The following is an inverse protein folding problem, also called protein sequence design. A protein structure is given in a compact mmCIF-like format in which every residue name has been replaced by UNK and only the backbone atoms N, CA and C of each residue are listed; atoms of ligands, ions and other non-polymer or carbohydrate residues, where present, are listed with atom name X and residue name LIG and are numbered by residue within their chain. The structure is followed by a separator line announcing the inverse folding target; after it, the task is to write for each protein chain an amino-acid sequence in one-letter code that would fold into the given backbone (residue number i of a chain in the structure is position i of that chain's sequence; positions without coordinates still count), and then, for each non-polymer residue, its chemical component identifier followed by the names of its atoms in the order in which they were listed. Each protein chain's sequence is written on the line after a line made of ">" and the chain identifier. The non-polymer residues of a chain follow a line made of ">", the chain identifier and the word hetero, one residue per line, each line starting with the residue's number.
data_IF_261398298734
#
_entry.id   IF_261398298734
#
_cell.length_a   1.000
_cell.length_b   1.000
_cell.length_c   1.000
_cell.angle_alpha   90.00
_cell.angle_beta   90.00
_cell.angle_gamma   90.00
#
_symmetry.space_group_name_H-M   'P 1'
#
loop_
_entity.id
_entity.type
_entity.pdbx_description
1 polymer ?
#
# COMPACT_ATOMS: atom_id res chain seq x y z
N UNK A 1 -17.82 22.91 4.37
CA UNK A 1 -17.37 21.59 3.65
C UNK A 1 -17.93 20.42 4.57
N UNK A 2 -18.72 19.31 4.25
CA UNK A 2 -19.39 18.60 4.91
C UNK A 2 -18.33 17.34 4.49
N UNK A 3 -17.98 16.66 5.76
CA UNK A 3 -17.22 15.82 5.05
C UNK A 3 -18.17 14.20 5.31
N UNK A 4 -17.81 13.58 4.18
CA UNK A 4 -19.18 12.39 4.05
C UNK A 4 -19.22 11.30 5.38
N UNK A 5 -20.48 10.93 6.05
CA UNK A 5 -20.55 10.39 7.37
C UNK A 5 -19.74 8.98 6.71
N UNK A 6 -18.66 8.32 8.03
CA UNK A 6 -18.32 7.09 8.13
C UNK A 6 -19.30 5.39 6.96
N UNK A 7 -20.35 5.84 7.08
CA UNK A 7 -21.45 5.27 6.09
C UNK A 7 -21.02 5.51 4.96
N UNK A 8 -20.99 6.67 4.35
CA UNK A 8 -21.09 7.07 2.82
C UNK A 8 -19.40 6.59 2.51
N UNK A 9 -18.16 6.80 3.44
CA UNK A 9 -17.25 6.35 2.71
C UNK A 9 -17.06 4.67 2.67
N UNK A 10 -17.34 4.03 3.32
CA UNK A 10 -17.63 2.66 3.11
C UNK A 10 -18.40 1.96 2.18
N UNK A 11 -19.38 2.60 1.81
CA UNK A 11 -20.66 2.35 0.10
C UNK A 11 -19.13 2.60 -0.32
N UNK A 12 -18.54 3.77 -0.43
CA UNK A 12 -17.35 4.00 -2.06
C UNK A 12 -16.64 3.13 -2.15
N UNK A 13 -15.89 2.78 -0.67
CA UNK A 13 -14.83 1.67 -0.77
C UNK A 13 -15.59 0.15 -1.29
N UNK A 14 -16.71 -0.05 -0.88
CA UNK A 14 -17.77 -1.73 -1.58
C UNK A 14 -17.83 -1.51 -2.73
N UNK A 15 -18.58 -0.13 -3.63
CA UNK A 15 -18.55 0.06 -4.82
C UNK A 15 -17.54 0.27 -6.12
N UNK A 16 -16.32 0.46 -5.61
CA UNK A 16 -14.70 0.22 -5.78
C UNK A 16 -14.37 -1.21 -6.38
N UNK A 17 -14.92 -1.77 -4.91
CA UNK A 17 -14.91 -3.38 -4.94
C UNK A 17 -15.30 -3.88 -5.62
N UNK A 18 -16.62 -4.01 -5.63
CA UNK A 18 -18.08 -4.28 -6.31
C UNK A 18 -17.66 -4.38 -7.87
N UNK A 19 -16.93 -2.63 -8.04
CA UNK A 19 -16.71 -2.40 -9.77
C UNK A 19 -15.44 -3.52 -10.22
N UNK A 20 -14.44 -3.60 -9.25
CA UNK A 20 -13.23 -4.25 -9.66
C UNK A 20 -13.87 -6.19 -9.82
N UNK A 21 -14.69 -6.22 -8.55
CA UNK A 21 -14.94 -8.07 -8.94
C UNK A 21 -15.76 -8.15 -10.69
N UNK A 22 -16.68 -6.99 -10.43
CA UNK A 22 -17.53 -7.11 -12.14
C UNK A 22 -16.13 -7.41 -13.08
N UNK A 23 -15.06 -6.44 -13.25
CA UNK A 23 -14.25 -6.36 -14.27
C UNK A 23 -13.41 -7.95 -14.59
N UNK A 24 -13.14 -8.54 -13.12
CA UNK A 24 -12.39 -10.00 -13.12
C UNK A 24 -13.38 -10.90 -13.35
N UNK A 25 -14.95 -10.39 -13.05
CA UNK A 25 -15.64 -11.79 -13.15
C UNK A 25 -15.68 -12.61 -12.27
N UNK A 26 -15.23 -11.75 -11.14
CA UNK A 26 -15.28 -12.87 -9.37
C UNK A 26 -16.28 -12.13 -8.66
N UNK A 27 -16.76 -13.27 -7.48
CA UNK A 27 -17.45 -12.84 -6.16
C UNK A 27 -17.03 -11.50 -5.43
N UNK A 28 -18.07 -10.84 -4.99
CA UNK A 28 -17.40 -9.65 -3.57
C UNK A 28 -16.64 -10.45 -3.04
N UNK A 29 -16.53 -11.61 -2.27
CA UNK A 29 -15.85 -12.51 -1.64
C UNK A 29 -14.51 -12.41 -1.54
N UNK A 30 -14.55 -13.26 -3.07
CA UNK A 30 -13.01 -13.45 -3.49
C UNK A 30 -12.24 -12.29 -3.54
N UNK A 31 -12.78 -11.12 -4.51
CA UNK A 31 -11.70 -9.74 -4.23
C UNK A 31 -11.58 -9.27 -3.11
N UNK A 32 -12.50 -9.39 -2.04
CA UNK A 32 -11.70 -9.09 -0.49
C UNK A 32 -10.81 -9.87 -0.54
N UNK A 33 -10.62 -11.48 -0.40
CA UNK A 33 -9.72 -11.95 0.17
C UNK A 33 -8.22 -12.12 -0.93
N UNK A 34 -8.47 -11.72 -2.50
CA UNK A 34 -7.26 -11.44 -2.38
C UNK A 34 -6.74 -10.21 -2.43
N UNK A 35 -7.95 -8.67 -2.40
CA UNK A 35 -7.00 -7.88 -1.30
C UNK A 35 -6.55 -7.99 -0.74
N UNK A 36 -7.44 -8.23 0.14
CA UNK A 36 -6.88 -8.34 1.78
C UNK A 36 -5.38 -9.10 2.36
N UNK A 37 -5.56 -10.21 1.52
CA UNK A 37 -4.93 -11.39 2.19
C UNK A 37 -3.84 -11.43 1.32
N UNK A 38 -3.55 -11.17 0.05
CA UNK A 38 -2.72 -11.30 -0.87
C UNK A 38 -2.17 -10.26 -1.26
N UNK A 39 -2.64 -9.01 -2.01
CA UNK A 39 -2.52 -7.94 -2.94
C UNK A 39 -1.53 -6.56 -1.46
N UNK A 40 -2.05 -6.99 -0.36
CA UNK A 40 -2.34 -5.61 0.74
C UNK A 40 -0.95 -6.15 1.53
N UNK A 41 -1.07 -7.73 1.62
CA UNK A 41 0.53 -8.07 2.70
C UNK A 41 1.70 -8.37 1.87
N UNK A 42 1.71 -8.63 0.46
CA UNK A 42 3.15 -8.31 -0.80
C UNK A 42 3.58 -7.22 -0.85
N UNK A 43 2.34 -6.11 -0.69
CA UNK A 43 1.83 -4.63 -1.15
C UNK A 43 3.42 -4.31 -0.14
N UNK A 44 2.70 -4.46 0.81
CA UNK A 44 3.36 -3.83 2.67
C UNK A 44 5.01 -4.86 2.76
N UNK A 45 4.95 -6.10 2.13
CA UNK A 45 6.41 -6.68 2.06
C UNK A 45 7.81 -6.08 0.90
N UNK A 46 7.22 -5.82 0.08
CA UNK A 46 7.95 -4.73 -1.45
C UNK A 46 8.08 -3.05 -0.48
N UNK A 47 6.87 -2.65 -0.02
CA UNK A 47 7.44 -1.14 0.92
C UNK A 47 8.74 -1.35 1.88
N UNK A 48 8.53 -2.53 3.06
CA UNK A 48 9.24 -3.04 3.67
C UNK A 48 10.81 -2.90 3.31
N UNK A 49 10.98 -3.86 1.65
CA UNK A 49 12.14 -4.34 1.30
C UNK A 49 12.78 -2.58 0.92
N UNK A 50 12.13 -2.25 0.12
CA UNK A 50 12.13 -0.24 -0.35
C UNK A 50 12.72 0.44 0.72
N UNK A 51 12.40 0.45 1.92
CA UNK A 51 12.80 1.59 3.20
C UNK A 51 13.84 0.63 3.44
N UNK A 52 13.85 -0.65 3.95
CA UNK A 52 15.73 -1.34 4.61
C UNK A 52 16.67 -0.98 2.93
N UNK A 53 16.26 -1.03 1.83
CA UNK A 53 17.37 -1.01 0.90
C UNK A 53 17.76 1.18 1.16
N UNK A 54 16.57 1.84 1.16
CA UNK A 54 16.92 3.34 1.28
C UNK A 54 17.57 3.54 2.52
N UNK A 55 17.64 2.68 3.70
CA UNK A 55 18.04 2.79 5.35
C UNK A 55 19.48 2.83 4.86
N UNK A 56 20.00 1.94 4.18
CA UNK A 56 21.06 0.90 3.77
C UNK A 56 21.64 1.90 2.98
N UNK A 57 21.40 2.28 1.87
CA UNK A 57 21.92 3.43 1.03
C UNK A 57 22.25 4.73 1.87
N UNK A 58 21.20 5.37 2.51
CA UNK A 58 20.85 6.95 3.27
C UNK A 58 22.66 6.72 4.74
N UNK A 59 22.99 5.16 5.22
CA UNK A 59 24.02 5.25 5.91
C UNK A 59 25.04 5.17 5.31
N UNK A 60 25.78 4.44 4.15
CA UNK A 60 26.62 4.76 3.38
C UNK A 60 26.82 6.41 3.08
N UNK A 61 25.80 6.52 2.03
CA UNK A 61 26.08 8.23 1.91
C UNK A 61 25.97 9.13 3.24
N UNK A 62 25.64 9.10 4.37
CA UNK A 62 26.34 10.00 5.37
C UNK A 62 27.31 9.50 5.89
N UNK A 63 28.04 8.29 5.82
CA UNK A 63 29.38 7.97 5.81
C UNK A 63 30.28 8.91 5.14
N UNK A 64 30.00 8.71 3.56
CA UNK A 64 31.11 9.05 2.73
C UNK A 64 31.00 10.85 3.41
N UNK A 65 29.73 11.24 3.15
CA UNK A 65 29.89 12.58 3.82
C UNK A 65 30.60 12.85 4.64
N UNK A 66 30.36 12.23 5.98
CA UNK A 66 31.30 12.51 7.02
C UNK A 66 32.98 12.33 6.83
N UNK A 67 33.43 11.73 5.71
CA UNK A 67 34.67 11.45 5.56
C UNK A 67 35.23 12.65 4.69
N UNK A 68 34.15 12.84 3.58
CA UNK A 68 34.29 14.08 2.55
C UNK A 68 34.84 15.11 3.28
N UNK A 69 33.90 15.58 4.70
CA UNK A 69 34.23 16.99 5.49
C UNK A 69 35.05 16.86 6.32
N UNK A 70 35.74 16.21 6.85
CA UNK A 70 37.25 16.06 8.18
C UNK A 70 38.11 16.20 6.92
#
# INVERSE_FOLDING_TARGET
>A
MKFPSIDQIFNWCVDLLLFGAKIFGITYNEINVYIFCVIWPLFTLILLGCVFQLRRTNRKLRNELFEKRT
#
